data_IF_478715179695
#
_entry.id   IF_478715179695
#
_cell.length_a   1.000
_cell.length_b   1.000
_cell.length_c   1.000
_cell.angle_alpha   90.00
_cell.angle_beta   90.00
_cell.angle_gamma   90.00
#
_symmetry.space_group_name_H-M   'P 1'
#
loop_
_entity.id
_entity.type
_entity.pdbx_description
1 polymer ?
#
# COMPACT_ATOMS: atom_id res chain seq x y z
N UNK A 1 5.11 20.52 -11.67
CA UNK A 1 5.89 18.95 -10.83
C UNK A 1 4.58 18.34 -9.47
N UNK A 2 4.18 17.29 -10.21
CA UNK A 2 2.91 16.40 -9.33
C UNK A 2 3.82 16.12 -7.97
N UNK A 3 3.05 16.19 -6.97
CA UNK A 3 3.51 16.34 -5.75
C UNK A 3 3.71 14.21 -5.10
N UNK A 4 5.08 14.28 -4.99
CA UNK A 4 5.56 13.44 -4.47
C UNK A 4 4.43 12.97 -3.39
N UNK A 5 3.66 11.89 -3.36
CA UNK A 5 2.84 11.12 -1.85
C UNK A 5 1.82 12.07 -1.78
N UNK A 6 1.18 12.73 -3.13
CA UNK A 6 0.05 13.67 -2.39
C UNK A 6 -1.24 13.24 -1.71
N UNK A 7 -1.37 11.64 -1.76
CA UNK A 7 -2.43 11.10 -1.07
C UNK A 7 -2.14 10.68 0.23
N UNK A 8 -0.82 11.10 0.91
CA UNK A 8 -0.28 11.16 2.04
C UNK A 8 -1.09 12.25 2.91
N UNK A 9 -0.99 13.40 2.15
CA UNK A 9 -1.66 14.80 2.86
C UNK A 9 -2.50 14.49 2.66
N UNK A 10 -3.55 14.04 2.20
CA UNK A 10 -5.34 13.67 2.04
C UNK A 10 -5.61 12.54 2.53
N UNK A 11 -4.74 12.52 3.76
CA UNK A 11 -5.78 10.54 4.74
C UNK A 11 -6.18 11.57 5.75
N UNK A 12 -7.32 10.92 6.40
CA UNK A 12 -8.00 11.79 6.94
C UNK A 12 -7.15 11.72 8.53
N UNK A 13 -5.76 11.72 9.06
CA UNK A 13 -4.71 11.13 10.05
C UNK A 13 -3.81 11.92 10.03
N UNK A 14 -3.94 12.97 10.65
CA UNK A 14 -2.39 14.28 10.68
C UNK A 14 -1.15 13.62 11.80
N UNK A 15 0.06 14.24 11.38
CA UNK A 15 1.58 13.71 12.15
C UNK A 15 0.79 13.63 13.56
N UNK A 16 0.30 14.93 14.25
CA UNK A 16 -0.17 14.34 15.48
C UNK A 16 -0.98 13.69 16.10
N UNK A 17 -1.75 13.21 14.85
CA UNK A 17 -2.57 11.94 14.98
C UNK A 17 -1.87 10.53 15.30
N UNK A 18 -1.08 10.13 14.25
CA UNK A 18 0.08 9.14 14.58
C UNK A 18 1.39 9.36 15.68
N UNK A 19 1.54 10.66 16.45
CA UNK A 19 2.70 11.14 16.94
C UNK A 19 1.82 10.53 18.44
N UNK A 20 0.37 10.85 18.85
CA UNK A 20 -0.45 10.33 20.37
C UNK A 20 -0.56 8.85 19.69
N UNK A 21 -0.59 8.40 18.53
CA UNK A 21 -1.06 7.16 18.38
C UNK A 21 0.11 5.82 18.62
N UNK A 22 1.44 6.61 18.30
CA UNK A 22 2.77 5.81 18.73
C UNK A 22 2.95 5.88 19.94
N UNK A 23 3.08 7.03 20.71
CA UNK A 23 2.90 7.21 22.33
C UNK A 23 1.83 6.43 22.51
N UNK A 24 1.00 5.89 22.54
CA UNK A 24 0.01 5.19 23.04
C UNK A 24 0.40 3.42 23.17
N UNK A 25 0.85 3.41 21.68
CA UNK A 25 1.69 1.69 21.09
C UNK A 25 3.06 1.63 22.07
N UNK A 26 3.76 2.46 22.06
CA UNK A 26 5.60 2.41 22.22
C UNK A 26 5.23 3.00 23.63
N UNK A 27 4.92 1.65 24.43
CA UNK A 27 5.00 1.45 25.99
C UNK A 27 5.68 0.81 26.55
N UNK A 28 5.49 0.06 28.53
CA UNK A 28 6.20 -0.54 28.59
C UNK A 28 7.93 -1.41 28.17
N UNK A 29 7.20 -2.63 27.80
CA UNK A 29 8.75 -3.73 27.30
C UNK A 29 8.33 -3.29 26.12
N UNK A 30 7.91 -2.38 25.46
CA UNK A 30 7.74 -2.40 23.57
C UNK A 30 9.22 -1.82 23.43
N UNK A 31 9.81 -3.01 22.37
CA UNK A 31 11.29 -2.26 22.06
C UNK A 31 11.39 -1.51 20.81
N UNK A 32 10.28 -1.68 20.01
CA UNK A 32 9.98 -1.11 18.60
C UNK A 32 8.25 -0.83 18.24
N UNK A 33 7.85 -0.22 17.75
CA UNK A 33 6.29 -0.01 17.30
C UNK A 33 6.41 0.83 15.64
N UNK A 34 5.66 0.15 15.04
CA UNK A 34 5.42 0.87 13.74
C UNK A 34 3.94 0.80 13.14
N UNK A 35 4.34 1.99 12.32
CA UNK A 35 2.63 2.12 11.74
C UNK A 35 3.11 1.89 10.12
N UNK A 36 2.26 1.51 9.47
CA UNK A 36 2.73 1.46 7.88
C UNK A 36 1.16 1.74 7.07
N UNK A 37 1.22 2.61 6.44
CA UNK A 37 0.43 2.70 5.55
C UNK A 37 0.43 2.17 4.16
N UNK A 38 -0.38 1.75 3.11
CA UNK A 38 -0.18 1.38 2.09
C UNK A 38 -2.07 1.81 1.61
N UNK A 39 -1.46 2.77 -0.43
CA UNK A 39 -2.28 2.98 -1.41
C UNK A 39 -1.91 1.97 -2.14
N UNK A 40 -2.66 0.66 -2.72
CA UNK A 40 -2.48 0.57 -4.12
C UNK A 40 -3.74 0.52 -5.00
N UNK A 41 -3.26 1.15 -6.42
CA UNK A 41 -4.23 0.44 -7.57
C UNK A 41 -3.60 -0.22 -8.36
N UNK A 42 -4.88 -1.48 -8.66
CA UNK A 42 -3.72 -2.51 -9.91
C UNK A 42 -5.45 -2.58 -10.80
N UNK A 43 -4.81 -2.31 -11.93
CA UNK A 43 -5.55 -2.21 -13.49
C UNK A 43 -5.26 -3.69 -13.89
N UNK A 44 -5.80 -4.67 -14.53
CA UNK A 44 -5.20 -6.04 -15.39
C UNK A 44 -6.57 -5.88 -16.95
N UNK A 45 -6.10 -6.45 -17.50
CA UNK A 45 -6.71 -6.25 -19.01
C UNK A 45 -6.21 -7.65 -19.59
N UNK A 46 -7.21 -8.58 -20.17
CA UNK A 46 -7.20 -10.24 -20.40
C UNK A 46 -7.98 -9.78 -22.16
N UNK A 47 -6.68 -10.56 -22.84
CA UNK A 47 -7.58 -10.35 -24.58
C UNK A 47 -7.24 -12.12 -24.73
N UNK A 48 -7.96 -12.68 -25.17
CA UNK A 48 -8.37 -13.98 -25.31
C UNK A 48 -9.53 -14.28 -27.02
N UNK A 49 -8.87 -14.81 -27.92
CA UNK A 49 -9.55 -15.40 -28.69
C UNK A 49 -9.78 -13.75 -29.65
N UNK A 50 -8.65 -12.94 -29.24
CA UNK A 50 -9.06 -11.22 -30.27
C UNK A 50 -9.44 -10.47 -29.42
N UNK A 51 -10.22 -10.74 -28.40
CA UNK A 51 -11.28 -10.05 -28.00
C UNK A 51 -11.02 -9.99 -26.41
N UNK A 52 -11.23 -8.94 -25.86
CA UNK A 52 -10.97 -8.04 -24.10
C UNK A 52 -12.11 -9.18 -23.63
N UNK A 53 -11.57 -10.32 -22.93
CA UNK A 53 -12.67 -11.13 -22.12
C UNK A 53 -12.99 -10.82 -20.71
N UNK A 54 -11.77 -10.01 -19.85
CA UNK A 54 -12.03 -9.31 -18.73
C UNK A 54 -10.94 -8.05 -18.70
N UNK A 55 -11.68 -7.14 -17.82
CA UNK A 55 -10.74 -6.10 -17.58
C UNK A 55 -11.46 -6.21 -15.75
N UNK A 56 -10.45 -5.90 -15.13
CA UNK A 56 -10.25 -5.70 -13.64
C UNK A 56 -9.57 -4.15 -13.17
N UNK A 57 -10.47 -3.53 -12.06
CA UNK A 57 -9.44 -2.44 -11.24
C UNK A 57 -9.88 -2.56 -10.04
N UNK A 58 -8.63 -2.68 -9.60
CA UNK A 58 -8.40 -2.91 -7.96
C UNK A 58 -8.30 -1.71 -6.96
N UNK A 59 -8.89 -1.05 -6.33
CA UNK A 59 -8.70 -0.22 -5.29
C UNK A 59 -8.28 -0.45 -3.69
N UNK A 60 -7.11 -0.70 -3.16
CA UNK A 60 -6.65 -1.30 -1.74
C UNK A 60 -6.41 -0.19 -0.84
N UNK A 61 -6.75 -0.02 0.07
CA UNK A 61 -6.05 0.71 0.91
C UNK A 61 -6.23 0.51 2.39
N UNK A 62 -5.25 0.93 3.39
CA UNK A 62 -5.15 0.71 4.45
C UNK A 62 -3.74 1.00 5.16
N UNK A 63 -3.73 0.00 6.44
CA UNK A 63 -3.01 0.55 8.01
C UNK A 63 -2.33 -1.00 8.34
N UNK A 64 -1.27 -0.83 8.62
CA UNK A 64 -0.58 -2.33 9.85
C UNK A 64 0.01 -1.42 10.83
N UNK A 65 -0.19 -2.17 11.44
CA UNK A 65 0.55 -1.55 13.22
C UNK A 65 1.13 -2.74 13.90
N UNK A 66 2.63 -2.89 14.41
CA UNK A 66 3.33 -3.66 15.05
C UNK A 66 3.53 -3.07 16.29
N UNK A 67 3.86 -4.13 17.40
CA UNK A 67 4.37 -3.56 18.63
C UNK A 67 5.73 -5.03 19.11
N UNK A 68 6.45 -4.73 19.01
CA UNK A 68 7.51 -5.87 19.10
C UNK A 68 8.50 -6.00 20.42
N UNK A 69 8.36 -6.83 21.72
CA UNK A 69 9.20 -7.10 22.74
C UNK A 69 9.99 -8.18 22.24
N UNK A 70 11.54 -8.09 22.51
CA UNK A 70 12.13 -9.28 21.79
C UNK A 70 12.26 -10.15 20.85
N UNK A 71 11.45 -10.98 21.18
CA UNK A 71 10.84 -12.11 20.21
C UNK A 71 9.36 -12.08 20.01
N UNK A 72 8.57 -11.29 20.65
CA UNK A 72 7.43 -11.67 20.49
C UNK A 72 6.75 -10.56 19.75
N UNK A 73 5.85 -10.50 18.65
CA UNK A 73 5.28 -9.20 18.30
C UNK A 73 4.10 -9.23 18.00
N UNK A 74 2.88 -8.53 18.20
CA UNK A 74 2.09 -7.92 18.00
C UNK A 74 1.49 -7.32 17.01
N UNK A 75 0.38 -7.71 16.53
CA UNK A 75 0.63 -7.15 15.01
C UNK A 75 -1.12 -7.06 15.10
N UNK A 76 -1.55 -5.74 14.31
CA UNK A 76 -3.60 -6.05 13.70
C UNK A 76 -3.09 -5.11 12.58
N UNK A 77 -4.26 -5.12 11.77
CA UNK A 77 -4.45 -4.09 10.80
C UNK A 77 -5.82 -3.99 10.63
N UNK A 78 -6.08 -2.70 9.27
CA UNK A 78 -7.45 -2.12 8.77
C UNK A 78 -7.66 -1.88 7.88
N UNK A 79 -8.14 -2.70 6.94
CA UNK A 79 -8.99 -1.92 5.43
C UNK A 79 -8.93 -0.88 5.12
N UNK A 80 -8.84 0.33 5.72
CA UNK A 80 -9.26 1.50 6.03
C UNK A 80 -7.90 2.30 6.70
N UNK A 81 -7.73 3.52 6.22
CA UNK A 81 -7.05 4.49 6.36
C UNK A 81 -8.18 5.75 7.61
N UNK A 82 -8.30 5.17 9.12
CA UNK A 82 -8.98 6.61 9.37
C UNK A 82 -8.64 6.86 10.88
N UNK A 83 -9.04 8.15 11.74
CA UNK A 83 -8.42 7.31 12.77
C UNK A 83 -9.35 6.54 14.22
N UNK A 84 -10.27 6.25 13.68
CA UNK A 84 -10.96 4.99 14.65
C UNK A 84 -10.48 3.93 14.25
N UNK A 85 -9.96 3.66 13.51
CA UNK A 85 -9.10 2.12 12.46
C UNK A 85 -7.57 2.65 13.52
N UNK A 86 -6.79 3.22 13.61
CA UNK A 86 -5.69 3.75 13.85
C UNK A 86 -5.27 3.23 15.59
N UNK A 87 -6.52 4.00 16.45
CA UNK A 87 -6.93 3.63 17.42
C UNK A 87 -6.91 2.04 17.96
N UNK A 88 -8.24 1.51 17.18
CA UNK A 88 -8.13 0.38 16.95
C UNK A 88 -7.22 -0.62 17.03
N UNK A 89 -6.07 -0.88 16.04
CA UNK A 89 -5.47 -1.33 15.40
C UNK A 89 -4.03 -1.27 16.27
N UNK A 90 -3.65 0.00 16.96
CA UNK A 90 -2.81 0.07 18.13
C UNK A 90 -3.38 -0.61 19.44
N UNK A 91 -4.03 -0.66 19.51
CA UNK A 91 -4.60 -1.03 21.25
C UNK A 91 -4.77 -2.60 21.03
N UNK A 92 -5.06 -3.01 19.91
CA UNK A 92 -4.96 -4.65 19.40
C UNK A 92 -3.67 -5.29 19.72
N UNK A 93 -2.68 -4.45 18.58
CA UNK A 93 -1.06 -4.77 18.36
C UNK A 93 -0.70 -4.82 19.74
N UNK A 94 -1.09 -3.18 20.53
CA UNK A 94 -0.32 -3.48 21.88
C UNK A 94 -0.74 -4.90 22.84
N UNK A 95 -1.79 -5.64 22.85
CA UNK A 95 -2.09 -6.37 24.05
C UNK A 95 -1.53 -7.76 24.23
N UNK A 96 -0.23 -7.28 23.63
CA UNK A 96 1.23 -8.72 23.55
C UNK A 96 1.84 -8.25 24.95
N UNK A 97 2.07 -6.69 25.46
CA UNK A 97 2.46 -6.68 26.92
C UNK A 97 1.74 -6.33 27.85
N UNK A 98 1.88 -6.38 28.95
CA UNK A 98 1.28 -6.04 30.08
C UNK A 98 1.46 -4.64 30.39
N UNK A 99 0.37 -3.66 30.97
CA UNK A 99 0.74 -2.63 31.63
C UNK A 99 1.73 -2.46 32.26
N UNK A 100 2.36 -1.75 32.20
CA UNK A 100 3.76 -1.18 32.67
C UNK A 100 4.24 0.92 32.41
N UNK A 101 5.33 0.98 32.77
CA UNK A 101 5.60 2.71 32.68
C UNK A 101 5.64 3.43 30.80
N UNK A 102 5.44 4.59 30.92
CA UNK A 102 5.09 4.82 29.63
C UNK A 102 6.69 5.41 29.22
N UNK A 103 6.81 4.69 28.24
CA UNK A 103 8.37 5.27 26.83
C UNK A 103 8.31 6.78 26.71
N UNK A 104 9.19 7.57 26.18
CA UNK A 104 9.40 8.58 25.24
C UNK A 104 9.63 7.88 23.82
N UNK A 105 8.59 8.08 22.72
CA UNK A 105 8.80 8.27 20.88
C UNK A 105 9.85 9.07 21.06
N UNK A 106 10.81 8.47 20.29
CA UNK A 106 11.79 9.67 19.58
C UNK A 106 11.00 10.32 18.27
N UNK A 107 11.58 11.58 18.80
CA UNK A 107 10.87 12.38 17.11
C UNK A 107 11.23 12.19 16.36
N UNK A 108 10.30 12.04 15.04
CA UNK A 108 10.84 11.47 13.81
C UNK A 108 11.66 12.35 13.53
N UNK A 109 12.14 12.16 12.38
CA UNK A 109 13.24 12.40 11.20
C UNK A 109 13.20 11.85 9.60
N UNK A 110 12.85 12.29 8.77
CA UNK A 110 12.55 12.33 7.44
C UNK A 110 13.67 11.81 6.98
N UNK A 111 14.07 10.44 6.56
CA UNK A 111 15.18 10.30 5.63
C UNK A 111 14.87 10.39 4.29
N UNK A 112 15.98 10.93 3.96
CA UNK A 112 16.28 11.50 2.48
C UNK A 112 16.74 10.15 1.88
N UNK A 113 15.71 9.56 1.00
CA UNK A 113 16.84 8.28 -0.01
C UNK A 113 16.15 8.58 -1.22
N UNK A 114 17.80 7.89 -1.89
CA UNK A 114 17.74 8.31 -3.34
C UNK A 114 16.38 7.21 -3.85
N UNK A 115 15.77 8.02 -4.94
CA UNK A 115 14.47 7.28 -6.10
C UNK A 115 15.04 6.60 -6.66
N UNK A 116 14.74 5.24 -6.98
CA UNK A 116 15.01 4.43 -7.85
C UNK A 116 14.22 4.50 -8.53
N UNK A 117 12.98 5.00 -8.73
CA UNK A 117 11.84 5.09 -9.91
C UNK A 117 10.91 6.28 -9.89
N UNK A 118 10.69 6.75 -11.13
CA UNK A 118 9.72 7.86 -11.09
C UNK A 118 8.68 7.69 -10.30
N UNK A 119 8.26 9.06 -9.91
CA UNK A 119 6.64 8.71 -9.16
C UNK A 119 5.88 8.91 -10.00
N UNK A 120 6.21 8.81 -11.27
CA UNK A 120 4.36 8.76 -12.42
C UNK A 120 3.51 7.41 -12.05
N UNK A 121 2.07 7.65 -12.25
CA UNK A 121 1.52 6.58 -12.12
C UNK A 121 1.19 6.04 -13.29
N UNK A 122 1.76 4.49 -13.33
CA UNK A 122 1.70 4.00 -14.90
C UNK A 122 0.08 3.58 -15.16
N UNK A 123 -1.02 3.92 -14.78
CA UNK A 123 -2.23 3.71 -15.04
C UNK A 123 -2.37 4.43 -15.89
N UNK A 124 -2.23 6.08 -15.26
CA UNK A 124 -2.44 6.96 -16.75
C UNK A 124 -1.12 7.33 -17.63
N UNK A 125 -0.36 6.48 -17.82
CA UNK A 125 0.55 6.19 -18.67
C UNK A 125 -0.34 6.30 -20.22
N UNK A 126 -1.32 5.48 -20.88
CA UNK A 126 -1.60 5.42 -21.73
C UNK A 126 -3.19 5.67 -21.28
N UNK A 127 -3.96 5.58 -22.24
CA UNK A 127 -5.17 5.98 -22.28
C UNK A 127 -6.02 4.26 -22.39
N UNK A 128 -6.82 4.20 -22.56
CA UNK A 128 -8.01 2.68 -21.98
C UNK A 128 -7.75 2.34 -23.68
N UNK A 129 -7.91 3.15 -24.64
CA UNK A 129 -7.77 2.46 -25.95
C UNK A 129 -6.57 2.10 -26.95
N UNK A 130 -5.76 2.81 -26.07
CA UNK A 130 -4.27 2.37 -26.62
C UNK A 130 -3.59 1.21 -25.62
N UNK A 131 -4.21 0.80 -24.38
CA UNK A 131 -3.91 -0.31 -23.74
C UNK A 131 -4.46 -1.43 -24.48
N UNK A 132 -5.66 -1.29 -24.95
CA UNK A 132 -6.21 -2.10 -25.57
C UNK A 132 -5.41 -2.54 -27.08
N UNK A 133 -5.35 -1.23 -27.93
CA UNK A 133 -4.69 -1.49 -28.93
C UNK A 133 -3.10 -2.20 -29.14
N UNK A 134 -2.80 -1.73 -27.68
CA UNK A 134 -1.28 -2.83 -27.68
C UNK A 134 -1.57 -4.25 -27.49
N UNK A 135 -2.35 -4.88 -26.56
CA UNK A 135 -2.90 -6.09 -26.69
C UNK A 135 -3.32 -6.76 -28.02
N UNK A 136 -3.94 -5.61 -28.62
CA UNK A 136 -4.48 -6.51 -30.26
C UNK A 136 -3.26 -6.67 -31.12
N UNK A 137 -2.37 -5.38 -30.92
CA UNK A 137 -0.86 -5.76 -31.53
C UNK A 137 0.07 -6.69 -30.85
N UNK A 138 -0.23 -6.99 -29.77
CA UNK A 138 0.42 -8.50 -29.64
C UNK A 138 0.05 -9.79 -29.79
N UNK A 139 -1.18 -10.02 -30.27
CA UNK A 139 -1.70 -11.37 -30.70
C UNK A 139 -1.78 -11.21 -32.09
N UNK A 140 -2.06 -9.87 -32.23
CA UNK A 140 -1.88 -10.24 -33.87
C UNK A 140 -0.07 -10.79 -34.57
N UNK A 141 0.22 -10.10 -33.88
CA UNK A 141 1.96 -10.81 -33.66
C UNK A 141 2.33 -11.81 -33.41
N UNK A 142 1.62 -12.79 -32.84
CA UNK A 142 2.38 -13.56 -32.03
C UNK A 142 1.56 -14.71 -33.20
N UNK A 143 0.38 -14.49 -33.57
CA UNK A 143 -0.54 -15.17 -34.55
C UNK A 143 0.12 -15.30 -36.10
N UNK A 144 0.86 -14.19 -36.34
CA UNK A 144 2.12 -14.04 -37.56
C UNK A 144 3.11 -14.46 -37.46
N UNK A 145 3.60 -15.16 -36.25
CA UNK A 145 4.74 -15.99 -36.29
C UNK A 145 4.46 -17.83 -36.61
N UNK A 146 3.31 -18.03 -36.53
CA UNK A 146 3.38 -19.45 -36.96
C UNK A 146 1.99 -19.58 -37.16
N UNK A 147 1.01 -20.15 -38.02
CA UNK A 147 -0.14 -20.82 -38.39
C UNK A 147 -0.84 -21.64 -37.40
N UNK A 148 0.53 -22.60 -36.41
CA UNK A 148 0.06 -23.42 -35.57
C UNK A 148 -0.69 -22.38 -34.14
N UNK A 149 -0.17 -21.27 -33.96
CA UNK A 149 -0.43 -20.37 -32.61
C UNK A 149 -2.34 -20.05 -33.36
N UNK A 150 -3.00 -20.33 -32.61
CA UNK A 150 -4.54 -20.77 -32.41
C UNK A 150 -5.29 -20.38 -31.28
N UNK A 151 -4.73 -20.83 -30.60
CA UNK A 151 -5.14 -19.73 -29.14
C UNK A 151 -4.23 -18.86 -28.33
N UNK A 152 -4.33 -17.61 -28.18
CA UNK A 152 -3.74 -16.43 -27.39
C UNK A 152 -4.87 -15.78 -26.95
#
# INVERSE_FOLDING_TARGET
MSDKLSWINELPVTESDLARALGTLYNGDIDFADIYFQGSVNESWVLEDGIIKDGAYHNETGMGVRAIQGEKTGFAYADEITQQALTQTCNAARGIVRQGQSKQVKAWTKQSVAAQYAAKNPLQSLEEAEKIALLKQVDAHARAQDKRVSQV
#
